data_IF_193025035100
#
_entry.id   IF_193025035100
#
_cell.length_a   1.000
_cell.length_b   1.000
_cell.length_c   1.000
_cell.angle_alpha   90.00
_cell.angle_beta   90.00
_cell.angle_gamma   90.00
#
_symmetry.space_group_name_H-M   'P 1'
#
loop_
_entity.id
_entity.type
_entity.pdbx_description
1 polymer ?
#
# COMPACT_ATOMS: atom_id res chain seq x y z
N UNK A 1 -17.47 11.12 -14.80
CA UNK A 1 -16.73 12.13 -15.36
C UNK A 1 -15.38 11.62 -15.48
N UNK A 2 -15.24 12.32 -16.59
CA UNK A 2 -12.95 11.93 -17.01
C UNK A 2 -12.45 13.19 -16.95
N UNK A 3 -11.63 13.34 -15.89
CA UNK A 3 -10.44 14.52 -16.10
C UNK A 3 -9.94 14.47 -17.53
N UNK A 4 -9.85 15.54 -17.88
CA UNK A 4 -9.04 15.90 -19.50
C UNK A 4 -9.69 15.71 -20.36
N UNK A 5 -11.45 15.59 -20.09
CA UNK A 5 -11.97 15.35 -21.38
C UNK A 5 -12.93 16.86 -21.82
N UNK A 6 -12.38 17.79 -22.49
CA UNK A 6 -12.84 18.89 -22.50
C UNK A 6 -14.80 19.06 -23.42
N UNK A 7 -15.30 18.46 -23.30
CA UNK A 7 -16.56 18.19 -23.69
C UNK A 7 -17.31 18.16 -22.67
N UNK A 8 -18.97 19.17 -22.86
CA UNK A 8 -19.87 18.36 -21.51
C UNK A 8 -20.43 17.65 -22.18
N UNK A 9 -20.77 16.86 -23.26
CA UNK A 9 -21.30 15.78 -23.48
C UNK A 9 -20.46 14.55 -23.22
N UNK A 10 -21.11 13.25 -23.87
CA UNK A 10 -20.07 11.88 -23.73
C UNK A 10 -19.25 11.94 -24.86
N UNK A 11 -18.67 10.89 -24.95
CA UNK A 11 -17.13 10.71 -26.11
C UNK A 11 -16.79 9.51 -25.41
N UNK A 12 -16.97 8.59 -26.47
CA UNK A 12 -15.96 7.19 -27.14
C UNK A 12 -14.35 6.88 -26.91
N UNK A 13 -14.03 6.67 -25.43
CA UNK A 13 -12.58 6.76 -25.70
C UNK A 13 -12.05 5.30 -25.26
N UNK A 14 -11.02 5.27 -25.78
CA UNK A 14 -10.15 3.74 -25.72
C UNK A 14 -9.49 4.11 -24.29
N UNK A 15 -10.21 2.74 -23.14
CA UNK A 15 -9.68 2.72 -21.64
C UNK A 15 -8.80 1.77 -21.41
N UNK A 16 -7.84 2.05 -20.34
CA UNK A 16 -6.85 0.81 -20.16
C UNK A 16 -7.17 0.62 -18.54
N UNK A 17 -6.77 -0.97 -18.39
CA UNK A 17 -6.88 -1.35 -17.04
C UNK A 17 -6.31 -0.26 -16.29
N UNK A 18 -7.25 0.32 -14.65
CA UNK A 18 -7.25 1.09 -13.82
C UNK A 18 -7.35 2.92 -14.30
N UNK A 19 -7.88 3.13 -15.09
CA UNK A 19 -8.51 4.64 -14.88
C UNK A 19 -9.72 4.32 -14.85
N UNK A 20 -9.83 6.26 -14.49
CA UNK A 20 -10.79 6.37 -14.28
C UNK A 20 -12.07 5.92 -15.30
N UNK A 21 -13.31 5.46 -15.20
CA UNK A 21 -14.44 4.96 -15.50
C UNK A 21 -14.23 3.51 -16.18
N UNK A 22 -12.71 2.80 -16.03
CA UNK A 22 -12.26 1.78 -16.47
C UNK A 22 -11.43 0.79 -15.23
N UNK A 23 -12.57 0.11 -14.64
CA UNK A 23 -12.20 -0.70 -13.49
C UNK A 23 -11.14 -1.82 -13.48
N UNK A 24 -10.21 -2.32 -13.04
CA UNK A 24 -9.05 -3.31 -13.61
C UNK A 24 -9.78 -4.62 -13.29
N UNK A 25 -10.92 -4.91 -12.30
CA UNK A 25 -11.35 -6.12 -11.67
C UNK A 25 -11.82 -6.28 -12.64
N UNK A 26 -11.98 -7.92 -13.00
CA UNK A 26 -12.76 -8.70 -14.26
C UNK A 26 -12.22 -8.87 -15.52
N UNK A 27 -11.02 -8.09 -15.80
CA UNK A 27 -10.53 -7.75 -17.27
C UNK A 27 -9.01 -8.54 -17.44
N UNK A 28 -8.89 -8.84 -18.82
CA UNK A 28 -7.93 -9.92 -18.82
C UNK A 28 -6.65 -8.60 -18.70
N UNK A 29 -5.05 -9.35 -18.71
CA UNK A 29 -3.80 -8.14 -18.54
C UNK A 29 -3.93 -7.91 -20.16
N UNK A 30 -3.26 -6.27 -20.05
CA UNK A 30 -3.14 -6.11 -21.91
C UNK A 30 -4.59 -5.52 -22.47
N UNK A 31 -6.23 -5.71 -21.68
CA UNK A 31 -7.06 -5.51 -22.60
C UNK A 31 -7.39 -4.23 -22.14
N UNK A 32 -7.92 -3.49 -23.68
CA UNK A 32 -8.38 -2.02 -23.95
C UNK A 32 -9.80 -2.23 -24.07
N UNK A 33 -10.67 -1.13 -23.85
CA UNK A 33 -12.33 -1.32 -24.55
C UNK A 33 -12.53 0.07 -24.61
N UNK A 34 -12.96 -0.27 -25.83
CA UNK A 34 -14.18 1.46 -26.25
C UNK A 34 -15.11 1.59 -25.42
N UNK A 35 -15.06 3.20 -24.38
CA UNK A 35 -16.42 3.02 -23.69
C UNK A 35 -16.63 4.47 -23.79
N UNK A 36 -18.16 4.83 -23.65
CA UNK A 36 -18.87 5.55 -23.65
C UNK A 36 -18.49 6.87 -22.45
N UNK A 37 -17.89 7.97 -21.87
CA UNK A 37 -17.78 8.10 -20.97
C UNK A 37 -17.96 9.79 -20.89
N UNK A 38 -18.23 10.23 -19.81
CA UNK A 38 -19.05 11.90 -19.76
C UNK A 38 -17.50 12.84 -19.55
N UNK A 39 -17.53 14.04 -20.15
CA UNK A 39 -16.46 14.97 -19.95
C UNK A 39 -16.47 15.71 -18.24
N UNK A 40 -15.23 16.61 -18.43
CA UNK A 40 -15.22 17.25 -17.14
C UNK A 40 -16.24 18.23 -17.35
N UNK A 41 -16.49 18.67 -18.13
CA UNK A 41 -17.47 19.57 -18.00
C UNK A 41 -18.83 19.89 -17.30
N UNK A 42 -19.03 20.47 -16.41
CA UNK A 42 -20.37 20.35 -16.21
C UNK A 42 -21.46 20.67 -16.84
N UNK A 43 -22.89 20.06 -17.07
CA UNK A 43 -23.98 20.33 -17.34
C UNK A 43 -24.66 20.29 -16.87
N UNK A 44 -26.25 20.62 -17.34
CA UNK A 44 -27.43 20.22 -16.96
C UNK A 44 -28.04 18.65 -16.64
N UNK A 45 -27.61 17.98 -17.57
CA UNK A 45 -27.62 16.77 -18.13
C UNK A 45 -26.96 15.61 -16.72
N UNK A 46 -26.68 16.36 -15.48
CA UNK A 46 -25.67 15.29 -14.61
C UNK A 46 -26.71 15.50 -13.41
N UNK A 47 -27.15 14.25 -13.54
CA UNK A 47 -27.59 13.72 -11.72
C UNK A 47 -27.38 13.58 -10.41
N UNK A 48 -26.04 13.77 -10.69
CA UNK A 48 -25.13 13.49 -9.65
C UNK A 48 -24.28 14.55 -9.47
N UNK A 49 -23.58 15.32 -8.67
CA UNK A 49 -22.04 15.62 -8.57
C UNK A 49 -21.80 15.23 -6.89
N UNK A 50 -20.22 14.68 -7.40
CA UNK A 50 -19.69 14.32 -5.84
C UNK A 50 -18.68 15.29 -5.57
N UNK A 51 -18.81 15.90 -4.53
CA UNK A 51 -18.16 17.20 -4.09
C UNK A 51 -17.04 17.15 -3.01
N UNK A 52 -15.95 17.51 -2.73
CA UNK A 52 -15.29 17.31 -1.45
C UNK A 52 -15.02 18.65 -0.50
N UNK A 53 -15.28 19.03 0.60
CA UNK A 53 -15.10 19.97 1.44
C UNK A 53 -13.18 20.14 1.75
N UNK A 54 -12.63 21.26 1.18
CA UNK A 54 -11.66 21.32 1.32
C UNK A 54 -11.54 22.64 2.59
N UNK A 55 -11.96 23.06 2.84
CA UNK A 55 -12.14 24.29 3.62
C UNK A 55 -13.54 24.14 4.65
N UNK A 56 -13.15 24.14 6.17
CA UNK A 56 -14.09 24.24 6.68
C UNK A 56 -14.99 25.90 6.92
N UNK A 57 -16.46 26.33 6.91
CA UNK A 57 -16.99 27.98 7.10
C UNK A 57 -17.08 27.67 8.21
N UNK A 58 -17.65 28.69 8.86
CA UNK A 58 -18.22 29.11 10.47
C UNK A 58 -19.43 28.22 10.43
N UNK A 59 -20.39 28.00 9.85
CA UNK A 59 -21.71 27.17 10.26
C UNK A 59 -20.97 25.77 9.52
N UNK A 60 -21.99 25.07 10.59
CA UNK A 60 -21.67 23.49 10.63
C UNK A 60 -22.64 22.98 9.77
N UNK A 61 -22.56 21.97 8.80
CA UNK A 61 -23.44 21.20 8.20
C UNK A 61 -23.97 19.78 9.10
N UNK A 62 -25.06 19.70 8.97
CA UNK A 62 -25.69 18.18 9.19
C UNK A 62 -25.58 16.83 9.15
N UNK A 63 -24.92 16.12 9.72
CA UNK A 63 -24.24 15.07 8.87
C UNK A 63 -23.39 14.75 8.11
N UNK A 64 -22.79 15.71 8.15
CA UNK A 64 -21.62 15.82 7.34
C UNK A 64 -20.06 16.80 8.43
N UNK A 65 -19.80 17.90 9.20
CA UNK A 65 -19.43 17.97 10.12
C UNK A 65 -19.69 18.05 11.21
N UNK A 66 -20.94 17.49 11.52
CA UNK A 66 -21.80 17.08 13.26
C UNK A 66 -20.64 15.86 13.64
N UNK A 67 -20.64 14.87 12.57
CA UNK A 67 -20.09 13.30 12.57
C UNK A 67 -18.68 13.07 12.37
N UNK A 68 -17.60 13.07 13.47
CA UNK A 68 -16.29 12.27 13.05
C UNK A 68 -16.45 11.20 12.81
N UNK A 69 -16.28 10.31 12.00
CA UNK A 69 -15.77 9.34 11.81
C UNK A 69 -14.15 9.04 12.18
N UNK A 70 -14.12 7.72 12.88
CA UNK A 70 -12.55 7.51 13.15
C UNK A 70 -12.17 6.48 11.96
N UNK A 71 -10.68 6.69 11.53
CA UNK A 71 -10.48 5.63 10.75
C UNK A 71 -10.12 4.38 10.93
N UNK A 72 -11.10 3.67 10.04
CA UNK A 72 -10.82 1.67 10.44
C UNK A 72 -9.81 0.95 10.56
N UNK A 73 -8.28 1.56 10.05
CA UNK A 73 -7.24 0.90 10.21
C UNK A 73 -6.03 1.83 10.29
N UNK A 74 -5.22 1.33 11.23
CA UNK A 74 -4.04 2.27 11.75
C UNK A 74 -3.12 1.96 10.46
N UNK A 75 -1.80 2.27 10.46
CA UNK A 75 -0.58 2.25 9.79
C UNK A 75 -0.15 1.05 10.09
N UNK A 76 -0.02 0.06 8.78
CA UNK A 76 0.95 -1.31 8.93
C UNK A 76 2.14 -0.53 8.64
N UNK A 77 3.15 0.15 8.25
CA UNK A 77 4.20 0.53 8.04
C UNK A 77 5.26 0.93 9.35
N UNK A 78 6.32 0.19 9.45
CA UNK A 78 7.49 0.64 10.69
C UNK A 78 7.18 2.30 10.98
N UNK A 79 7.70 2.51 9.38
CA UNK A 79 8.11 3.87 9.06
C UNK A 79 7.23 4.91 9.36
N UNK A 80 6.36 4.16 8.87
CA UNK A 80 4.68 4.93 8.59
C UNK A 80 4.41 5.92 10.51
N UNK A 81 4.15 4.46 10.93
CA UNK A 81 3.77 4.50 12.84
C UNK A 81 5.20 5.29 13.33
N UNK A 82 6.08 5.47 13.03
CA UNK A 82 7.00 6.17 13.45
C UNK A 82 6.81 7.90 13.47
N UNK A 83 6.59 8.25 12.26
CA UNK A 83 6.47 9.53 11.53
C UNK A 83 4.84 9.92 12.45
N UNK A 84 4.01 8.93 12.80
CA UNK A 84 3.09 9.37 13.28
C UNK A 84 2.97 9.75 14.55
N UNK A 85 3.65 8.95 15.47
CA UNK A 85 4.27 9.09 16.94
C UNK A 85 5.14 10.01 17.28
N UNK A 86 6.00 10.33 16.37
CA UNK A 86 7.13 10.86 16.43
C UNK A 86 8.25 10.39 17.47
N UNK A 87 8.21 9.13 16.96
CA UNK A 87 9.30 7.94 17.77
C UNK A 87 10.71 8.35 16.87
N UNK A 88 11.79 8.26 18.13
CA UNK A 88 12.84 7.70 17.67
C UNK A 88 12.85 6.23 17.23
N UNK A 89 14.28 5.98 16.33
CA UNK A 89 14.44 4.55 15.85
C UNK A 89 14.69 4.00 16.81
N UNK A 90 15.28 3.84 18.14
CA UNK A 90 15.46 2.65 19.13
C UNK A 90 14.40 2.34 19.34
N UNK A 91 12.87 2.80 19.24
CA UNK A 91 11.84 2.80 20.15
C UNK A 91 10.94 1.48 19.51
N UNK A 92 10.46 0.70 20.25
CA UNK A 92 9.52 -0.18 19.62
C UNK A 92 8.41 -0.07 19.29
N UNK A 93 7.77 0.14 17.61
CA UNK A 93 6.72 0.17 17.16
C UNK A 93 5.61 -0.77 17.63
N UNK A 94 6.06 -1.94 18.66
CA UNK A 94 4.71 -2.81 18.53
C UNK A 94 4.21 -1.91 19.64
N UNK A 95 3.97 -1.49 20.87
CA UNK A 95 3.61 -1.07 21.78
C UNK A 95 2.59 -0.55 21.63
N UNK A 96 2.65 0.78 20.45
CA UNK A 96 2.22 2.04 19.99
C UNK A 96 0.86 1.56 19.15
N UNK A 97 0.91 0.16 18.21
CA UNK A 97 -0.17 0.16 17.51
C UNK A 97 -1.32 -0.59 18.05
N UNK A 98 -1.13 -0.92 19.24
CA UNK A 98 -2.20 -1.74 20.30
C UNK A 98 -3.22 -0.53 21.06
N UNK A 99 -2.93 0.84 20.87
CA UNK A 99 -3.74 2.57 20.33
C UNK A 99 -4.91 2.46 19.63
N UNK A 100 -4.34 1.75 18.43
CA UNK A 100 -5.30 1.55 17.34
C UNK A 100 -6.30 0.32 17.60
N UNK A 101 -5.76 -0.68 18.49
CA UNK A 101 -6.89 -1.63 17.94
C UNK A 101 -8.27 -1.41 18.25
N UNK A 102 -9.03 -1.46 17.62
CA UNK A 102 -10.45 -1.87 17.51
C UNK A 102 -11.12 -2.83 18.25
N UNK A 103 -12.01 -3.11 18.93
CA UNK A 103 -12.43 -4.24 19.89
C UNK A 103 -14.11 -3.70 18.91
N UNK A 104 -14.32 -5.07 18.24
CA UNK A 104 -15.58 -5.17 17.63
C UNK A 104 -16.44 -6.52 18.68
N UNK A 105 -17.46 -6.54 18.67
CA UNK A 105 -18.55 -7.90 19.31
C UNK A 105 -18.84 -8.23 17.97
N UNK A 106 -18.70 -9.78 17.68
CA UNK A 106 -19.08 -10.31 16.71
C UNK A 106 -20.52 -10.98 17.33
N UNK A 107 -21.40 -11.43 16.16
CA UNK A 107 -22.46 -11.64 16.02
C UNK A 107 -22.97 -13.00 17.44
N UNK A 108 -21.69 -13.53 17.36
CA UNK A 108 -21.55 -14.45 18.83
C UNK A 108 -21.37 -13.70 19.71
N UNK A 109 -21.79 -12.50 20.10
CA UNK A 109 -21.33 -11.68 21.19
C UNK A 109 -19.88 -11.87 22.12
N UNK A 110 -19.05 -12.52 20.91
CA UNK A 110 -17.36 -12.14 21.47
C UNK A 110 -17.01 -11.20 21.54
N UNK A 111 -15.85 -10.18 21.97
CA UNK A 111 -14.91 -9.57 21.57
C UNK A 111 -13.67 -9.55 21.01
N UNK A 112 -13.75 -9.07 19.57
CA UNK A 112 -12.54 -9.13 18.80
C UNK A 112 -11.66 -8.00 18.65
N UNK A 113 -10.43 -7.77 18.65
CA UNK A 113 -9.53 -7.29 18.79
C UNK A 113 -8.90 -6.97 17.46
N UNK A 114 -9.25 -6.11 16.47
CA UNK A 114 -8.22 -6.45 15.46
C UNK A 114 -7.34 -5.10 15.04
N UNK A 115 -6.02 -5.59 14.89
CA UNK A 115 -4.65 -4.04 14.70
C UNK A 115 -4.26 -5.27 13.37
N UNK A 116 -3.57 -4.42 12.35
CA UNK A 116 -2.74 -4.46 10.97
C UNK A 116 -1.36 -5.17 11.98
N UNK A 117 -1.21 -6.28 10.99
CA UNK A 117 0.12 -6.79 11.01
C UNK A 117 1.39 -5.37 10.85
N UNK A 118 2.00 -5.95 11.86
CA UNK A 118 3.38 -4.42 11.14
C UNK A 118 4.13 -5.06 10.20
N UNK A 119 4.38 -4.55 9.28
CA UNK A 119 5.32 -4.85 8.05
C UNK A 119 6.41 -3.71 8.03
N UNK A 120 7.91 -4.23 7.75
CA UNK A 120 9.15 -3.88 7.56
C UNK A 120 9.85 -3.45 8.91
N UNK A 121 8.99 -3.99 10.04
CA UNK A 121 9.88 -3.55 11.29
C UNK A 121 10.96 -4.37 11.35
N UNK A 122 12.05 -4.25 12.16
CA UNK A 122 13.50 -4.75 12.35
C UNK A 122 13.10 -6.02 13.50
N UNK A 123 13.14 -7.36 12.76
CA UNK A 123 13.39 -8.53 13.94
C UNK A 123 14.49 -9.01 13.51
N UNK A 124 14.54 -10.20 14.89
CA UNK A 124 15.89 -11.12 15.24
C UNK A 124 16.18 -11.70 13.94
N UNK A 125 15.00 -12.90 13.58
CA UNK A 125 14.98 -13.32 12.82
C UNK A 125 15.55 -12.39 11.37
N UNK A 126 15.12 -11.23 11.20
CA UNK A 126 15.10 -10.50 9.15
C UNK A 126 16.75 -10.55 9.84
N UNK A 127 17.71 -10.26 11.17
CA UNK A 127 18.89 -10.16 10.81
C UNK A 127 19.53 -11.72 11.11
N UNK A 128 19.40 -12.12 11.46
CA UNK A 128 19.56 -13.74 11.36
C UNK A 128 19.64 -14.10 9.76
N UNK A 129 18.69 -14.15 9.47
CA UNK A 129 18.58 -14.49 7.68
C UNK A 129 19.31 -13.41 7.09
N UNK A 130 19.66 -12.14 7.29
CA UNK A 130 20.42 -11.43 6.48
C UNK A 130 21.82 -11.48 6.79
N UNK A 131 22.22 -12.08 8.09
CA UNK A 131 23.35 -12.74 8.40
C UNK A 131 23.82 -13.80 7.71
N UNK A 132 22.98 -15.22 7.86
CA UNK A 132 23.37 -16.33 6.91
C UNK A 132 23.04 -15.58 5.75
N UNK A 133 22.33 -14.89 4.65
CA UNK A 133 22.80 -14.95 3.67
C UNK A 133 24.02 -14.13 3.12
N UNK A 134 24.91 -13.51 4.08
CA UNK A 134 26.32 -12.58 3.54
C UNK A 134 27.54 -14.01 3.74
N UNK A 135 27.15 -14.29 5.23
CA UNK A 135 27.86 -15.71 5.12
C UNK A 135 28.05 -17.01 4.17
N UNK A 136 26.78 -17.41 3.73
CA UNK A 136 26.11 -18.22 2.44
C UNK A 136 27.13 -18.03 1.18
N UNK A 137 27.25 -16.41 0.86
CA UNK A 137 27.81 -15.75 -0.12
C UNK A 137 29.39 -15.96 0.25
N UNK A 138 29.80 -15.72 1.35
CA UNK A 138 31.46 -15.36 1.82
C UNK A 138 32.08 -16.86 1.48
N UNK A 139 30.92 -17.97 1.77
CA UNK A 139 31.24 -19.58 2.11
C UNK A 139 31.70 -19.84 0.48
N UNK A 140 30.90 -19.73 -0.41
CA UNK A 140 30.53 -19.73 -2.01
C UNK A 140 31.59 -19.26 -2.71
N UNK A 141 32.42 -17.91 -1.89
CA UNK A 141 33.57 -17.23 -2.41
C UNK A 141 34.74 -18.20 -2.15
N UNK A 142 34.71 -18.56 -0.79
CA UNK A 142 36.13 -19.32 -0.89
C UNK A 142 35.81 -20.46 -1.08
N UNK A 143 34.98 -21.05 -1.19
CA UNK A 143 34.84 -22.68 -1.82
C UNK A 143 35.44 -22.48 -3.25
N UNK A 144 34.89 -21.82 -4.08
CA UNK A 144 35.13 -21.54 -5.65
C UNK A 144 36.63 -20.92 -5.58
N UNK A 145 37.19 -20.34 -4.57
CA UNK A 145 38.65 -19.66 -4.72
C UNK A 145 39.80 -21.07 -4.50
N UNK A 146 39.41 -21.85 -3.31
CA UNK A 146 39.97 -23.49 -3.12
C UNK A 146 39.92 -24.66 -4.24
N UNK A 147 38.94 -24.19 -4.84
CA UNK A 147 38.67 -25.06 -5.50
C UNK A 147 39.43 -24.93 -7.07
N UNK A 148 39.50 -23.57 -7.50
CA UNK A 148 40.22 -22.89 -8.53
C UNK A 148 41.92 -23.46 -8.22
N UNK A 149 42.24 -23.15 -6.63
CA UNK A 149 43.49 -23.12 -6.44
C UNK A 149 44.17 -24.58 -6.64
N UNK A 150 43.20 -25.18 -6.30
CA UNK A 150 43.37 -27.04 -6.88
C UNK A 150 43.56 -27.24 -8.02
N UNK A 151 42.60 -27.03 -8.96
CA UNK A 151 42.57 -27.14 -10.07
C UNK A 151 44.18 -26.69 -10.61
N UNK A 152 44.62 -25.32 -10.96
CA UNK A 152 45.46 -24.41 -10.65
C UNK A 152 47.01 -25.03 -10.51
N UNK A 153 47.05 -26.17 -9.18
CA UNK A 153 47.94 -26.71 -8.72
C UNK A 153 48.09 -28.30 -9.67
N UNK A 154 47.30 -29.04 -10.13
CA UNK A 154 46.92 -29.79 -10.51
C UNK A 154 47.44 -29.57 -11.96
N UNK A 155 47.28 -28.79 -12.45
CA UNK A 155 47.50 -28.23 -13.78
C UNK A 155 49.52 -27.68 -14.28
N UNK A 156 49.74 -27.53 -12.78
CA UNK A 156 50.89 -27.56 -12.34
C UNK A 156 51.95 -28.87 -12.42
N UNK A 157 51.33 -29.50 -12.26
CA UNK A 157 52.29 -30.44 -11.70
C UNK A 157 52.24 -31.42 -13.07
N UNK A 158 51.45 -31.48 -13.95
CA UNK A 158 51.32 -32.24 -15.04
C UNK A 158 52.13 -30.75 -16.23
#
# INVERSE_FOLDING_TARGET
>A
MKQGVLTPGRVNLLLYRGTPCFHGYRRRNGEHRRKSVRGCIVSQDLSVLNLVIVKKDKHELPGLTDTEKPRMRGLKRASKIRKLFNLPKEDDVRKYVNTYRQTFTTKASKKVSKAPKIQRHATPLTLQRKRARIADKKKKITKAKFELLIIRSFLLLN
#
